data_IF_223846646634
#
_entry.id   IF_223846646634
#
_cell.length_a   1.000
_cell.length_b   1.000
_cell.length_c   1.000
_cell.angle_alpha   90.00
_cell.angle_beta   90.00
_cell.angle_gamma   90.00
#
_symmetry.space_group_name_H-M   'P 1'
#
loop_
_entity.id
_entity.type
_entity.pdbx_description
1 polymer ?
#
# COMPACT_ATOMS: atom_id res chain seq x y z
N UNK A 1 0.25 15.78 -7.37
CA UNK A 1 1.75 15.52 -6.82
C UNK A 1 2.24 14.43 -7.07
N UNK A 2 3.16 14.71 -7.48
CA UNK A 2 3.56 12.79 -7.24
C UNK A 2 5.08 12.56 -6.33
N UNK A 3 4.52 11.79 -5.85
CA UNK A 3 5.63 11.21 -4.49
C UNK A 3 5.65 9.37 -4.28
N UNK A 4 6.53 9.25 -3.41
CA UNK A 4 6.29 7.79 -2.95
C UNK A 4 5.95 8.20 -1.23
N UNK A 5 5.60 6.61 -1.19
CA UNK A 5 5.30 6.21 0.36
C UNK A 5 6.06 5.09 0.15
N UNK A 6 6.73 5.23 1.78
CA UNK A 6 7.59 4.17 2.63
C UNK A 6 5.87 3.72 3.46
N UNK A 7 6.10 2.26 3.22
CA UNK A 7 5.05 1.83 4.20
C UNK A 7 5.49 0.34 4.42
N UNK A 8 5.52 -0.07 6.05
CA UNK A 8 6.19 -0.80 6.62
C UNK A 8 4.36 -1.85 6.85
N UNK A 9 4.65 -2.68 5.93
CA UNK A 9 3.20 -3.67 5.76
C UNK A 9 2.72 -4.21 6.97
N UNK A 10 2.10 -4.59 7.73
CA UNK A 10 1.93 -5.65 8.55
C UNK A 10 1.79 -6.92 8.24
N UNK A 11 1.87 -8.21 8.71
CA UNK A 11 1.12 -9.60 8.31
C UNK A 11 0.13 -9.12 8.18
N UNK A 12 -0.71 -9.96 7.47
CA UNK A 12 -2.44 -10.13 7.44
C UNK A 12 -2.83 -9.34 5.76
N UNK A 13 -2.65 -8.12 5.31
CA UNK A 13 -2.90 -7.81 4.41
C UNK A 13 -2.16 -8.08 3.04
N UNK A 14 -3.20 -8.15 2.21
CA UNK A 14 -1.91 -7.91 0.89
C UNK A 14 -1.68 -6.50 0.11
N UNK A 15 -0.77 -6.65 -0.74
CA UNK A 15 -0.29 -5.09 -1.22
C UNK A 15 -1.19 -4.35 -1.90
N UNK A 16 -2.34 -5.23 -2.21
CA UNK A 16 -3.88 -4.00 -2.33
C UNK A 16 -4.42 -3.69 -2.08
N UNK A 17 -4.75 -4.18 -0.32
CA UNK A 17 -5.21 -4.04 0.67
C UNK A 17 -4.28 -2.31 1.05
N UNK A 18 -2.96 -2.40 0.92
CA UNK A 18 -2.43 -1.16 1.67
C UNK A 18 -2.83 0.07 0.46
N UNK A 19 -2.95 -0.28 -0.64
CA UNK A 19 -3.36 0.86 -1.64
C UNK A 19 -4.86 1.05 -1.19
N UNK A 20 -5.37 -0.44 -1.44
CA UNK A 20 -7.06 0.82 -0.75
C UNK A 20 -6.97 1.90 0.36
N UNK A 21 -6.56 1.13 1.15
CA UNK A 21 -6.54 1.84 2.71
C UNK A 21 -5.57 3.49 2.22
N UNK A 22 -4.40 3.43 1.66
CA UNK A 22 -4.18 4.73 1.46
C UNK A 22 -4.76 5.30 0.62
N UNK A 23 -5.39 5.47 -0.53
CA UNK A 23 -7.19 6.02 -1.42
C UNK A 23 -7.47 6.22 -0.67
N UNK A 24 -8.33 5.51 0.57
CA UNK A 24 -9.19 5.82 1.37
C UNK A 24 -8.83 7.13 2.51
N UNK A 25 -7.87 6.92 2.88
CA UNK A 25 -7.12 8.00 3.66
C UNK A 25 -6.88 8.89 3.54
N UNK A 26 -6.14 8.87 1.87
CA UNK A 26 -5.94 10.51 1.29
C UNK A 26 -6.81 11.11 0.32
N UNK A 27 -7.23 10.30 0.06
CA UNK A 27 -8.49 10.62 -0.92
C UNK A 27 -8.17 10.33 -2.31
N UNK A 28 -6.70 10.31 -2.62
CA UNK A 28 -6.18 10.17 -4.03
C UNK A 28 -6.91 8.26 -4.92
N UNK A 29 -6.56 8.95 -6.57
CA UNK A 29 -7.02 7.54 -6.41
C UNK A 29 -6.09 6.91 -7.57
N UNK A 30 -4.75 8.02 -7.94
CA UNK A 30 -3.99 7.61 -8.59
C UNK A 30 -2.95 6.87 -7.40
N UNK A 31 -3.45 5.46 -7.11
CA UNK A 31 -2.04 5.10 -5.90
C UNK A 31 -1.51 3.95 -6.53
N UNK A 32 -0.55 3.12 -6.47
CA UNK A 32 0.08 1.93 -6.60
C UNK A 32 1.25 1.32 -5.57
N UNK A 33 1.47 0.15 -6.32
CA UNK A 33 2.96 -0.77 -5.38
C UNK A 33 3.85 -0.73 -6.54
N UNK A 34 5.06 -0.66 -6.00
CA UNK A 34 6.32 -0.94 -7.05
C UNK A 34 6.62 -2.55 -6.79
N UNK A 35 5.91 -3.42 -6.28
CA UNK A 35 6.45 -4.64 -6.03
C UNK A 35 5.27 -5.34 -4.95
N UNK A 36 4.51 -6.57 -5.49
CA UNK A 36 4.02 -7.63 -4.56
C UNK A 36 4.50 -7.78 -3.14
N UNK A 37 4.59 -7.37 -1.91
CA UNK A 37 4.66 -8.13 -0.82
C UNK A 37 3.76 -9.13 -0.48
N UNK A 38 4.05 -10.35 0.08
CA UNK A 38 3.11 -11.65 0.39
C UNK A 38 2.30 -11.27 1.47
N UNK A 39 1.17 -11.92 1.91
CA UNK A 39 -0.12 -11.65 2.68
C UNK A 39 0.71 -12.05 4.10
N UNK A 40 1.58 -12.45 4.04
CA UNK A 40 2.12 -13.09 5.64
C UNK A 40 3.54 -12.54 6.26
N UNK A 41 4.03 -11.57 5.15
CA UNK A 41 5.11 -11.44 4.85
C UNK A 41 5.06 -9.37 5.45
N UNK A 42 6.34 -9.08 6.31
CA UNK A 42 6.03 -7.60 6.70
C UNK A 42 7.25 -6.56 6.10
N UNK A 43 7.13 -5.87 6.52
CA UNK A 43 7.85 -4.50 5.61
C UNK A 43 7.34 -4.13 4.81
#
# INVERSE_FOLDING_TARGET
MDGVLIIDKPSGPTSHDVVARVRRLTGERSVGHLGTLDPMATG
#
